data_IF_751179977238
#
_entry.id   IF_751179977238
#
_cell.length_a   1.000
_cell.length_b   1.000
_cell.length_c   1.000
_cell.angle_alpha   90.00
_cell.angle_beta   90.00
_cell.angle_gamma   90.00
#
_symmetry.space_group_name_H-M   'P 1'
#
loop_
_entity.id
_entity.type
_entity.pdbx_description
1 polymer ?
#
# COMPACT_ATOMS: atom_id res chain seq x y z
N UNK A 1 57.28 2.74 -8.97
CA UNK A 1 58.31 4.10 -7.80
C UNK A 1 57.85 5.30 -9.49
N UNK A 2 57.41 6.56 -9.40
CA UNK A 2 56.98 6.95 -8.12
C UNK A 2 56.24 7.73 -8.28
N UNK A 3 54.74 8.14 -7.72
CA UNK A 3 53.56 9.39 -7.89
C UNK A 3 54.40 9.88 -7.21
N UNK A 4 53.80 11.16 -7.50
CA UNK A 4 54.22 12.83 -7.10
C UNK A 4 52.72 13.52 -7.86
N UNK A 5 51.80 13.54 -6.94
CA UNK A 5 50.74 14.35 -6.91
C UNK A 5 50.62 16.11 -7.21
N UNK A 6 49.96 16.37 -8.03
CA UNK A 6 50.11 18.05 -8.19
C UNK A 6 48.77 18.43 -7.52
N UNK A 7 48.55 19.56 -6.50
CA UNK A 7 47.16 19.99 -5.59
C UNK A 7 46.78 21.12 -6.53
N UNK A 8 45.23 21.32 -6.15
CA UNK A 8 44.28 22.06 -6.50
C UNK A 8 44.05 23.71 -5.95
N UNK A 9 45.52 24.12 -6.43
CA UNK A 9 45.85 25.06 -6.07
C UNK A 9 46.73 26.19 -6.36
N UNK A 10 46.69 26.35 -7.82
CA UNK A 10 47.29 26.91 -9.05
C UNK A 10 46.78 27.25 -10.09
N UNK A 11 45.31 27.51 -9.69
CA UNK A 11 44.61 27.77 -11.06
C UNK A 11 43.33 28.77 -11.30
N UNK A 12 43.60 29.99 -10.01
CA UNK A 12 42.34 31.22 -10.27
C UNK A 12 43.61 32.34 -9.75
N UNK A 13 44.41 32.66 -10.37
CA UNK A 13 44.59 33.83 -10.60
C UNK A 13 45.42 34.15 -12.33
N UNK A 14 44.51 34.16 -13.12
CA UNK A 14 44.68 34.41 -14.58
C UNK A 14 43.63 35.15 -15.08
N UNK A 15 43.58 36.13 -15.57
CA UNK A 15 42.30 37.06 -16.62
C UNK A 15 41.05 37.87 -15.25
N UNK A 16 40.91 39.30 -15.60
CA UNK A 16 39.97 40.02 -15.69
C UNK A 16 39.93 41.14 -15.10
N UNK A 17 41.13 41.86 -15.51
CA UNK A 17 40.39 43.28 -15.10
C UNK A 17 41.12 44.00 -16.82
N UNK A 18 40.08 44.12 -16.82
CA UNK A 18 39.96 45.70 -17.98
C UNK A 18 38.15 46.15 -18.12
N UNK A 19 38.24 47.70 -18.17
CA UNK A 19 37.08 48.12 -18.19
C UNK A 19 36.51 48.66 -19.89
N UNK A 20 35.75 48.75 -20.38
CA UNK A 20 35.52 48.86 -21.12
C UNK A 20 33.82 49.46 -21.54
N UNK A 21 33.28 50.83 -21.65
CA UNK A 21 31.54 51.31 -21.82
C UNK A 21 31.23 50.74 -23.61
N UNK A 22 29.92 50.53 -23.37
CA UNK A 22 29.11 51.22 -24.67
C UNK A 22 27.70 50.04 -24.56
N UNK A 23 26.47 51.29 -24.64
CA UNK A 23 25.66 50.88 -25.19
C UNK A 23 24.36 50.01 -24.91
N UNK A 24 23.18 50.85 -24.95
CA UNK A 24 21.82 49.95 -25.00
C UNK A 24 21.57 49.05 -25.98
N UNK A 25 21.10 47.90 -25.59
CA UNK A 25 19.55 46.64 -26.31
C UNK A 25 18.30 46.77 -24.94
N UNK A 26 17.41 47.40 -25.60
CA UNK A 26 16.01 47.50 -25.33
C UNK A 26 15.84 46.17 -25.33
N UNK A 27 15.12 45.35 -23.77
CA UNK A 27 14.92 44.21 -23.56
C UNK A 27 13.61 44.02 -24.17
N UNK A 28 13.13 43.49 -24.99
CA UNK A 28 12.72 42.87 -26.29
C UNK A 28 11.80 41.65 -24.96
N UNK A 29 10.58 42.17 -24.26
CA UNK A 29 9.85 40.97 -24.01
C UNK A 29 9.49 39.69 -24.83
N UNK A 30 10.30 38.84 -24.48
CA UNK A 30 10.45 37.71 -25.18
C UNK A 30 8.98 36.59 -24.34
N UNK A 31 7.68 36.98 -24.34
CA UNK A 31 6.27 36.41 -23.47
C UNK A 31 7.20 34.76 -24.33
N UNK A 32 7.14 34.12 -23.14
CA UNK A 32 7.14 32.47 -23.20
C UNK A 32 5.37 32.39 -23.39
N UNK A 33 4.88 31.46 -24.18
CA UNK A 33 3.52 30.81 -24.58
C UNK A 33 3.55 30.73 -23.42
N UNK A 34 1.41 31.16 -23.02
CA UNK A 34 0.94 30.24 -21.97
C UNK A 34 1.21 29.08 -21.73
N UNK A 35 1.48 28.64 -20.61
CA UNK A 35 1.49 27.43 -19.90
C UNK A 35 0.46 26.92 -20.13
N UNK A 36 0.22 26.20 -20.86
CA UNK A 36 -1.56 25.75 -21.01
C UNK A 36 -1.72 25.06 -19.55
N UNK A 37 -2.28 25.40 -18.38
CA UNK A 37 -2.97 25.14 -17.52
C UNK A 37 -3.48 23.24 -17.58
N UNK A 38 -2.47 22.77 -16.98
CA UNK A 38 -2.28 21.41 -17.03
C UNK A 38 -3.28 20.91 -15.64
N UNK A 39 -5.01 21.32 -16.36
CA UNK A 39 -5.39 21.50 -15.27
C UNK A 39 -6.49 19.75 -15.57
N UNK A 40 -5.88 18.62 -14.28
CA UNK A 40 -6.65 17.60 -13.49
C UNK A 40 -5.75 17.26 -13.17
N UNK A 41 -5.38 17.24 -11.56
CA UNK A 41 -5.01 15.93 -10.56
C UNK A 41 -5.97 15.08 -11.19
N UNK A 42 -6.44 14.30 -11.68
CA UNK A 42 -7.21 13.09 -11.70
C UNK A 42 -5.58 12.22 -11.21
N UNK A 43 -6.42 11.59 -9.73
CA UNK A 43 -5.88 10.10 -9.56
C UNK A 43 -5.88 9.61 -10.54
N UNK A 44 -5.12 9.18 -11.33
CA UNK A 44 -5.38 8.15 -12.55
C UNK A 44 -5.54 6.48 -11.74
N UNK A 45 -6.74 6.40 -11.52
CA UNK A 45 -7.18 4.88 -11.05
C UNK A 45 -7.56 4.18 -12.17
N UNK A 46 -6.93 3.00 -12.26
CA UNK A 46 -7.06 1.95 -13.12
C UNK A 46 -8.31 1.34 -12.83
N UNK A 47 -9.18 1.24 -11.92
CA UNK A 47 -10.86 1.14 -11.61
C UNK A 47 -12.05 1.64 -12.43
N UNK A 48 -11.54 2.95 -12.55
CA UNK A 48 -12.14 4.17 -13.27
C UNK A 48 -12.02 4.22 -14.12
N UNK A 49 -11.36 3.35 -15.36
CA UNK A 49 -10.42 3.55 -16.76
C UNK A 49 -12.06 2.87 -17.11
N UNK A 50 -12.75 3.59 -18.02
CA UNK A 50 -13.98 3.61 -18.94
C UNK A 50 -13.59 2.61 -19.78
N UNK A 51 -14.28 1.52 -20.25
CA UNK A 51 -13.89 0.88 -21.60
C UNK A 51 -15.20 0.94 -22.47
N UNK A 52 -14.75 1.50 -23.75
CA UNK A 52 -16.22 1.67 -25.01
C UNK A 52 -15.91 0.05 -25.52
N UNK A 53 -16.98 -0.31 -25.97
CA UNK A 53 -17.49 -1.61 -27.06
C UNK A 53 -15.87 -1.81 -28.06
N UNK A 54 -15.60 -0.74 -28.56
CA UNK A 54 -14.43 -0.82 -29.56
C UNK A 54 -13.27 -0.92 -28.92
N UNK A 55 -13.05 -0.30 -28.31
CA UNK A 55 -11.90 -0.41 -26.97
C UNK A 55 -11.59 -2.18 -26.53
N UNK A 56 -12.32 -2.59 -26.16
CA UNK A 56 -12.74 -4.12 -25.70
C UNK A 56 -12.31 -5.23 -27.14
N UNK A 57 -13.61 -4.33 -28.04
CA UNK A 57 -12.57 -5.28 -29.04
C UNK A 57 -11.52 -5.44 -29.35
N UNK A 58 -10.79 -4.00 -29.46
CA UNK A 58 -9.52 -3.94 -29.60
C UNK A 58 -8.50 -4.89 -28.47
N UNK A 59 -8.90 -4.85 -27.59
CA UNK A 59 -8.06 -5.63 -26.10
C UNK A 59 -8.04 -7.17 -26.26
N UNK A 60 -9.57 -7.83 -26.84
CA UNK A 60 -9.97 -8.90 -27.14
C UNK A 60 -9.35 -9.85 -28.62
N UNK A 61 -8.95 -8.52 -29.50
CA UNK A 61 -7.88 -8.66 -31.10
C UNK A 61 -6.32 -8.69 -30.66
N UNK A 62 -6.35 -7.68 -29.68
CA UNK A 62 -4.89 -7.77 -28.88
C UNK A 62 -4.10 -8.91 -28.39
N UNK A 63 -5.41 -9.72 -27.78
CA UNK A 63 -4.99 -10.80 -26.81
C UNK A 63 -4.61 -11.79 -27.60
N UNK A 64 -5.72 -12.21 -28.73
CA UNK A 64 -5.39 -13.23 -29.81
C UNK A 64 -3.87 -13.28 -30.74
N UNK A 65 -3.81 -11.79 -31.24
CA UNK A 65 -2.62 -11.29 -31.95
C UNK A 65 -1.11 -11.46 -30.88
N UNK A 66 -1.23 -11.73 -29.77
CA UNK A 66 -0.07 -11.41 -28.89
C UNK A 66 -0.16 -12.41 -27.87
N UNK A 67 -0.21 -13.78 -28.13
CA UNK A 67 -0.49 -14.84 -27.48
C UNK A 67 0.47 -14.69 -26.55
N UNK A 68 0.18 -16.07 -25.14
CA UNK A 68 0.93 -16.51 -24.01
C UNK A 68 2.45 -16.73 -24.39
N UNK A 69 1.95 -17.78 -25.10
CA UNK A 69 3.14 -18.39 -25.80
C UNK A 69 4.75 -17.99 -26.24
N UNK A 70 4.09 -17.09 -26.73
CA UNK A 70 5.07 -15.98 -27.41
C UNK A 70 5.65 -14.73 -26.73
N UNK A 71 4.95 -13.80 -25.93
CA UNK A 71 4.87 -12.72 -25.68
C UNK A 71 5.18 -12.47 -23.71
N UNK A 72 6.19 -11.89 -23.50
CA UNK A 72 5.68 -12.01 -21.47
C UNK A 72 4.69 -11.02 -21.76
N UNK A 73 4.00 -11.07 -20.18
CA UNK A 73 3.11 -9.98 -20.01
C UNK A 73 3.11 -8.61 -19.97
N UNK A 74 4.68 -8.17 -20.14
CA UNK A 74 4.99 -6.58 -20.14
C UNK A 74 4.91 -6.52 -21.46
N UNK A 75 5.77 -6.71 -22.58
CA UNK A 75 6.14 -6.79 -23.74
C UNK A 75 4.27 -6.83 -24.71
N UNK A 76 3.27 -8.03 -24.31
CA UNK A 76 2.08 -8.35 -24.65
C UNK A 76 1.53 -7.13 -24.40
N UNK A 77 1.33 -6.66 -22.83
CA UNK A 77 0.60 -5.40 -22.41
C UNK A 77 0.95 -4.19 -23.35
N UNK A 78 2.19 -4.07 -23.86
CA UNK A 78 2.61 -2.89 -24.36
C UNK A 78 2.39 -2.87 -25.84
N UNK A 79 2.27 -4.40 -26.29
CA UNK A 79 1.85 -4.12 -27.73
C UNK A 79 0.18 -3.92 -28.16
N UNK A 80 -0.39 -4.47 -26.64
CA UNK A 80 -1.87 -4.09 -26.88
C UNK A 80 -2.48 -2.36 -26.24
N UNK A 81 -1.80 -2.13 -25.60
CA UNK A 81 -2.22 -0.48 -25.34
C UNK A 81 -1.70 0.54 -25.88
N UNK A 82 -0.89 -0.12 -26.86
CA UNK A 82 -0.55 0.63 -28.51
C UNK A 82 -1.50 0.48 -29.68
N UNK A 83 -2.64 -0.42 -29.34
CA UNK A 83 -3.70 -0.45 -30.20
C UNK A 83 -4.82 0.45 -29.81
N UNK A 84 -4.91 0.21 -28.78
CA UNK A 84 -5.89 1.06 -27.67
C UNK A 84 -6.06 2.64 -27.67
N UNK A 85 -6.44 3.72 -28.28
CA UNK A 85 -6.07 4.87 -27.57
C UNK A 85 -6.52 5.16 -26.15
N UNK A 86 -5.78 6.17 -25.66
CA UNK A 86 -6.20 6.88 -24.82
C UNK A 86 -6.19 5.58 -23.28
N UNK A 87 -5.74 4.97 -23.72
CA UNK A 87 -5.36 3.46 -22.56
C UNK A 87 -4.24 3.41 -22.18
N UNK A 88 -3.71 3.24 -20.84
CA UNK A 88 -2.51 2.99 -20.47
C UNK A 88 -1.93 1.38 -20.68
N UNK A 89 -1.26 1.10 -20.32
CA UNK A 89 -0.42 -0.09 -20.02
C UNK A 89 -0.88 -0.97 -18.61
N UNK A 90 -1.19 0.24 -17.77
CA UNK A 90 -1.86 -0.14 -16.60
C UNK A 90 -3.00 -0.69 -16.76
N UNK A 91 -3.87 0.14 -17.60
CA UNK A 91 -5.18 -0.32 -17.41
C UNK A 91 -5.44 -1.35 -18.19
N UNK A 92 -4.95 -1.86 -19.22
CA UNK A 92 -4.89 -3.35 -20.19
C UNK A 92 -4.01 -4.47 -19.26
N UNK A 93 -3.55 -4.31 -18.27
CA UNK A 93 -2.95 -5.47 -17.41
C UNK A 93 -3.85 -5.22 -16.75
N UNK A 94 -4.72 -4.37 -16.26
CA UNK A 94 -5.72 -4.39 -14.94
C UNK A 94 -6.93 -5.23 -15.44
N UNK A 95 -7.51 -4.93 -16.69
CA UNK A 95 -8.41 -5.34 -17.58
C UNK A 95 -8.16 -6.84 -17.96
N UNK A 96 -7.29 -7.29 -18.04
CA UNK A 96 -6.63 -8.67 -18.52
C UNK A 96 -7.01 -9.82 -17.11
N UNK A 97 -6.37 -9.25 -16.21
CA UNK A 97 -6.37 -9.47 -15.01
C UNK A 97 -7.70 -9.83 -14.03
N UNK A 98 -8.51 -9.07 -14.58
CA UNK A 98 -9.80 -8.75 -14.49
C UNK A 98 -10.92 -10.21 -14.85
N UNK A 99 -10.54 -10.16 -16.44
CA UNK A 99 -10.95 -11.10 -16.70
C UNK A 99 -10.87 -12.73 -16.51
N UNK A 100 -9.85 -12.69 -16.32
CA UNK A 100 -8.96 -14.19 -15.95
C UNK A 100 -9.62 -14.57 -14.53
N UNK A 101 -9.77 -13.83 -13.88
CA UNK A 101 -10.41 -13.60 -11.95
C UNK A 101 -12.13 -14.75 -12.54
N UNK A 102 -12.87 -13.83 -13.53
CA UNK A 102 -14.01 -14.13 -13.79
C UNK A 102 -14.15 -15.62 -14.64
N UNK A 103 -12.90 -16.41 -14.61
CA UNK A 103 -12.92 -17.76 -14.92
C UNK A 103 -13.11 -19.08 -14.12
N UNK A 104 -12.00 -18.55 -13.27
CA UNK A 104 -11.60 -18.79 -12.28
C UNK A 104 -12.59 -19.27 -10.92
N UNK A 105 -13.59 -18.20 -10.81
CA UNK A 105 -14.48 -18.03 -9.54
C UNK A 105 -16.00 -18.20 -10.09
N UNK A 106 -15.95 -19.13 -10.84
CA UNK A 106 -17.48 -19.25 -11.43
C UNK A 106 -17.92 -20.76 -10.73
N UNK A 107 -17.61 -21.02 -9.08
CA UNK A 107 -18.66 -21.86 -8.60
C UNK A 107 -19.09 -21.23 -7.43
N UNK A 108 -19.57 -20.14 -7.45
CA UNK A 108 -20.88 -19.55 -6.89
C UNK A 108 -21.37 -18.06 -7.42
N UNK A 109 -22.29 -18.43 -8.23
CA UNK A 109 -23.03 -17.32 -8.54
C UNK A 109 -24.11 -16.55 -7.74
N UNK A 110 -24.31 -15.16 -7.66
CA UNK A 110 -25.45 -14.37 -7.87
C UNK A 110 -25.24 -13.35 -8.25
N UNK A 111 -26.18 -12.98 -9.48
CA UNK A 111 -25.61 -11.51 -9.84
C UNK A 111 -26.39 -10.22 -9.61
N UNK A 112 -26.44 -8.79 -9.28
CA UNK A 112 -26.28 -7.75 -9.50
C UNK A 112 -28.04 -7.53 -9.45
N UNK A 113 -28.30 -6.62 -8.76
CA UNK A 113 -29.06 -5.15 -9.14
C UNK A 113 -29.41 -4.08 -8.60
N UNK A 114 -28.84 -2.86 -9.01
CA UNK A 114 -29.02 -1.26 -8.50
C UNK A 114 -30.31 -1.16 -7.95
N UNK A 115 -30.58 -0.65 -6.75
CA UNK A 115 -31.45 0.54 -6.24
C UNK A 115 -31.15 1.24 -4.87
N UNK A 116 -30.96 2.59 -4.29
CA UNK A 116 -31.37 3.25 -3.76
C UNK A 116 -31.25 2.98 -2.10
N UNK A 117 -30.82 3.67 -1.60
CA UNK A 117 -30.93 4.29 0.27
C UNK A 117 -32.19 5.13 0.58
N UNK A 118 -32.43 5.16 1.44
CA UNK A 118 -32.36 4.69 2.94
C UNK A 118 -33.44 4.74 4.12
N UNK A 119 -33.39 3.79 4.63
CA UNK A 119 -34.47 4.06 6.34
C UNK A 119 -33.90 3.56 7.30
N UNK A 120 -33.97 4.83 8.69
CA UNK A 120 -33.68 4.36 9.79
C UNK A 120 -34.58 3.30 10.42
N UNK A 121 -34.54 2.29 11.43
CA UNK A 121 -35.32 1.77 12.36
C UNK A 121 -34.26 1.27 13.82
N UNK A 122 -34.58 2.49 14.26
CA UNK A 122 -34.51 2.56 15.85
C UNK A 122 -35.51 1.32 16.44
N UNK A 123 -35.08 0.21 17.25
CA UNK A 123 -35.69 -0.41 17.78
C UNK A 123 -35.71 -1.02 19.85
N UNK A 124 -35.86 0.17 20.30
CA UNK A 124 -36.01 -0.64 21.64
C UNK A 124 -35.99 -1.22 22.36
N UNK A 125 -35.21 -1.06 23.99
CA UNK A 125 -35.06 -1.99 24.95
C UNK A 125 -36.66 -2.46 25.39
N UNK A 126 -36.54 -3.87 25.78
CA UNK A 126 -37.59 -4.75 27.26
C UNK A 126 -36.66 -6.14 26.80
N UNK A 127 -36.53 -6.70 28.54
CA UNK A 127 -36.99 -6.28 29.56
C UNK A 127 -35.98 -7.51 30.47
N UNK A 128 -36.16 -7.34 31.73
CA UNK A 128 -35.03 -8.12 32.51
C UNK A 128 -36.14 -8.73 32.88
N UNK A 129 -35.87 -10.66 33.15
CA UNK A 129 -36.52 -11.64 34.02
C UNK A 129 -35.27 -12.27 34.69
N UNK A 130 -35.33 -12.04 35.88
CA UNK A 130 -34.44 -12.76 37.06
C UNK A 130 -35.44 -14.02 37.31
N UNK A 131 -34.38 -15.20 37.61
CA UNK A 131 -34.28 -16.07 38.17
C UNK A 131 -33.26 -16.80 38.88
N UNK A 132 -32.91 -16.67 40.26
CA UNK A 132 -32.23 -17.11 41.17
C UNK A 132 -32.11 -17.78 41.68
N UNK A 133 -31.85 -19.23 41.57
CA UNK A 133 -31.32 -20.33 42.56
C UNK A 133 -29.74 -20.47 41.97
N UNK A 134 -29.32 -20.86 43.15
CA UNK A 134 -27.94 -20.43 43.47
C UNK A 134 -27.30 -21.45 43.36
N UNK A 135 -26.20 -21.49 43.18
CA UNK A 135 -24.88 -22.69 43.12
C UNK A 135 -23.61 -21.42 42.90
N UNK A 136 -22.84 -21.37 43.57
CA UNK A 136 -21.42 -21.24 43.83
C UNK A 136 -20.63 -19.62 43.30
N UNK A 137 -20.08 -18.91 43.14
CA UNK A 137 -19.42 -18.60 42.56
C UNK A 137 -18.35 -18.42 42.07
N UNK A 138 -17.78 -19.38 40.77
CA UNK A 138 -16.87 -19.55 40.19
C UNK A 138 -15.99 -18.18 39.96
N UNK A 139 -15.55 -17.81 40.57
CA UNK A 139 -14.29 -16.68 40.04
C UNK A 139 -13.96 -16.55 38.47
N UNK A 140 -15.22 -15.35 38.38
CA UNK A 140 -14.36 -15.15 36.47
C UNK A 140 -13.39 -15.02 36.57
N UNK A 141 -12.14 -15.85 35.48
CA UNK A 141 -11.05 -15.63 35.21
C UNK A 141 -11.11 -14.33 34.38
N UNK A 142 -10.71 -12.93 34.89
CA UNK A 142 -10.55 -11.89 34.55
C UNK A 142 -9.31 -12.18 33.38
N UNK A 143 -9.84 -12.51 32.61
CA UNK A 143 -9.23 -12.17 31.18
C UNK A 143 -8.66 -10.40 31.22
N UNK A 144 -7.47 -10.27 31.32
CA UNK A 144 -7.57 -8.55 31.60
C UNK A 144 -7.48 -7.93 30.71
N UNK A 145 -8.83 -6.77 30.30
CA UNK A 145 -9.43 -5.99 29.76
C UNK A 145 -7.97 -5.18 29.32
N UNK A 146 -7.39 -5.50 28.66
CA UNK A 146 -5.50 -4.74 28.38
C UNK A 146 -5.68 -5.04 26.89
N UNK A 147 -5.90 -5.82 26.26
CA UNK A 147 -6.02 -6.54 24.59
C UNK A 147 -6.93 -5.56 23.99
N UNK A 148 -8.27 -4.77 24.27
CA UNK A 148 -8.83 -4.34 23.95
C UNK A 148 -8.56 -2.57 23.52
N UNK A 149 -7.15 -2.53 24.58
CA UNK A 149 -6.55 -1.06 24.38
C UNK A 149 -5.54 -0.66 23.33
N UNK A 150 -5.06 -1.81 23.07
CA UNK A 150 -3.75 -1.67 22.16
C UNK A 150 -4.45 -1.58 20.64
N UNK A 151 -5.33 -2.43 20.89
CA UNK A 151 -5.92 -2.83 19.06
C UNK A 151 -6.98 -1.03 18.91
N UNK A 152 -8.00 -0.66 19.98
CA UNK A 152 -8.08 0.97 19.62
C UNK A 152 -7.33 1.57 19.55
N UNK A 153 -6.36 1.75 20.18
CA UNK A 153 -4.80 2.56 19.75
C UNK A 153 -4.35 2.75 18.32
N UNK A 154 -4.12 1.80 17.62
CA UNK A 154 -3.28 0.91 16.59
C UNK A 154 -4.47 1.50 15.40
N UNK A 155 -5.73 1.40 15.75
CA UNK A 155 -6.99 1.91 15.32
C UNK A 155 -7.15 3.24 14.40
N UNK A 156 -6.65 4.02 15.73
CA UNK A 156 -6.72 5.48 15.92
C UNK A 156 -5.29 5.78 14.92
N UNK A 157 -4.24 5.58 15.42
CA UNK A 157 -2.74 5.35 14.33
C UNK A 157 -3.00 5.22 12.87
N UNK A 158 -4.11 4.39 12.66
CA UNK A 158 -4.29 4.16 11.29
C UNK A 158 -5.36 4.81 10.64
N UNK A 159 -6.13 5.71 11.10
CA UNK A 159 -7.20 6.70 10.60
C UNK A 159 -6.48 7.39 10.63
N UNK A 160 -5.34 8.28 11.90
CA UNK A 160 -4.59 9.44 11.64
C UNK A 160 -4.44 9.75 10.17
N UNK A 161 -3.44 8.28 10.19
CA UNK A 161 -2.51 8.07 9.05
C UNK A 161 -3.41 8.15 7.42
N UNK A 162 -4.33 8.36 7.51
CA UNK A 162 -5.46 8.62 6.59
C UNK A 162 -5.86 9.78 6.63
N UNK A 163 -5.93 10.55 7.48
CA UNK A 163 -5.89 12.15 7.53
C UNK A 163 -4.84 12.70 7.14
N UNK A 164 -3.46 12.08 7.47
CA UNK A 164 -2.04 12.62 6.95
C UNK A 164 -2.08 12.63 5.22
N UNK A 165 -2.72 11.49 4.84
CA UNK A 165 -2.36 10.78 3.78
C UNK A 165 -3.62 11.94 2.73
N UNK A 166 -5.00 11.95 3.50
CA UNK A 166 -5.69 13.49 2.61
C UNK A 166 -5.12 14.82 2.77
N UNK A 167 -4.37 15.25 3.87
CA UNK A 167 -4.02 16.71 3.75
C UNK A 167 -2.41 16.75 2.82
N UNK A 168 -1.82 15.84 2.45
CA UNK A 168 -0.53 15.68 1.66
C UNK A 168 -1.44 15.82 0.35
N UNK A 169 -2.23 15.13 0.14
CA UNK A 169 -3.23 15.15 -1.46
C UNK A 169 -3.77 16.20 -1.47
N UNK A 170 -4.27 17.09 -0.06
CA UNK A 170 -4.84 18.80 -0.45
C UNK A 170 -4.01 19.49 -1.02
N UNK A 171 -2.66 19.54 0.04
CA UNK A 171 -1.07 20.45 -0.33
C UNK A 171 -0.58 19.98 -1.95
N UNK A 172 -0.61 18.97 -2.52
CA UNK A 172 -0.44 18.68 -3.43
C UNK A 172 -1.17 19.19 -4.76
N UNK A 173 -2.92 18.76 -4.38
CA UNK A 173 -3.94 19.92 -5.35
C UNK A 173 -3.34 21.81 -5.26
N UNK A 174 -3.34 22.09 -4.02
CA UNK A 174 -2.91 23.60 -3.77
C UNK A 174 -1.70 23.57 -4.27
N UNK A 175 -0.71 23.03 -4.46
CA UNK A 175 0.63 23.36 -4.75
C UNK A 175 1.74 23.83 -3.89
N UNK A 176 1.30 23.25 -2.45
CA UNK A 176 1.69 23.75 -1.29
C UNK A 176 3.28 22.60 -0.58
N UNK A 177 3.78 22.17 -1.53
CA UNK A 177 4.71 21.18 -1.22
C UNK A 177 5.51 21.23 0.28
N UNK A 178 5.89 22.21 0.60
CA UNK A 178 6.52 22.54 1.76
C UNK A 178 5.57 21.93 3.09
N UNK A 179 4.69 22.03 3.26
CA UNK A 179 3.38 21.76 4.29
C UNK A 179 3.42 20.34 4.37
N UNK A 180 3.81 19.51 3.23
CA UNK A 180 4.08 17.72 3.20
C UNK A 180 5.15 17.30 3.94
N UNK A 181 6.45 17.86 3.95
CA UNK A 181 7.29 17.59 4.63
C UNK A 181 7.01 17.09 6.45
N UNK A 182 6.41 17.83 7.09
CA UNK A 182 6.11 17.22 8.33
C UNK A 182 5.00 16.15 8.54
N UNK A 183 4.07 16.38 7.20
CA UNK A 183 3.13 14.99 7.21
C UNK A 183 3.54 14.11 6.57
N UNK A 184 4.51 13.70 6.37
CA UNK A 184 5.63 13.11 5.88
C UNK A 184 5.96 12.25 7.16
N UNK A 185 6.71 13.18 8.18
CA UNK A 185 7.28 12.89 9.07
C UNK A 185 6.09 11.84 9.94
N UNK A 186 5.20 12.45 10.15
CA UNK A 186 4.12 12.30 11.31
C UNK A 186 3.79 10.84 10.52
N UNK A 187 3.71 10.64 9.20
CA UNK A 187 3.08 9.38 8.80
C UNK A 187 4.33 8.59 9.37
N UNK A 188 5.68 8.78 8.90
CA UNK A 188 6.33 7.55 9.32
C UNK A 188 6.44 7.28 10.84
N UNK A 189 6.27 8.45 11.66
CA UNK A 189 6.13 8.28 13.16
C UNK A 189 4.85 7.13 13.57
N UNK A 190 3.66 7.85 12.72
CA UNK A 190 2.17 6.77 13.08
C UNK A 190 2.76 5.06 12.74
N UNK A 191 3.57 5.42 11.53
CA UNK A 191 3.80 3.87 11.25
C UNK A 191 4.62 2.84 11.93
N UNK A 192 5.75 3.52 12.49
CA UNK A 192 6.57 3.08 13.58
C UNK A 192 6.14 2.93 15.04
N UNK A 193 4.90 3.95 15.69
CA UNK A 193 4.00 3.62 16.76
C UNK A 193 3.37 2.20 16.20
N UNK A 194 2.77 1.95 15.21
CA UNK A 194 1.59 0.76 14.70
C UNK A 194 3.01 -0.35 15.00
N UNK A 195 3.74 -0.92 14.29
CA UNK A 195 4.46 -1.59 14.42
C UNK A 195 5.55 -1.66 15.52
N UNK A 196 5.31 -0.89 15.98
CA UNK A 196 6.20 -1.07 17.94
C UNK A 196 4.95 -2.24 18.35
N UNK A 197 3.19 -1.64 18.23
CA UNK A 197 2.42 -2.09 19.14
C UNK A 197 2.18 -3.79 18.55
N UNK A 198 1.87 -3.80 17.21
CA UNK A 198 2.00 -5.13 16.93
C UNK A 198 2.88 -5.97 16.94
N UNK A 199 4.21 -5.28 17.47
CA UNK A 199 5.48 -7.00 17.69
C UNK A 199 5.43 -6.65 19.18
N UNK A 200 4.58 -5.80 19.94
CA UNK A 200 4.72 -6.18 21.29
C UNK A 200 3.38 -7.07 22.00
N UNK A 201 2.12 -6.85 20.44
CA UNK A 201 1.12 -8.03 20.65
C UNK A 201 1.69 -9.45 19.89
N UNK A 202 2.37 -9.39 19.36
CA UNK A 202 2.69 -11.06 18.66
C UNK A 202 3.86 -11.68 19.48
N UNK A 203 4.48 -10.57 20.32
CA UNK A 203 5.41 -11.01 21.25
C UNK A 203 5.11 -11.63 22.50
N UNK A 204 3.43 -11.44 23.03
CA UNK A 204 3.03 -11.82 24.20
C UNK A 204 1.72 -13.14 23.74
N UNK A 205 2.94 -13.88 22.56
CA UNK A 205 2.33 -15.38 22.01
C UNK A 205 3.21 -16.21 23.46
N UNK A 206 2.27 -17.21 24.16
CA UNK A 206 3.53 -18.20 25.38
C UNK A 206 4.03 -18.90 24.70
N UNK A 207 5.25 -19.78 24.88
CA UNK A 207 5.87 -20.70 23.70
C UNK A 207 5.27 -21.99 24.22
N UNK A 208 4.61 -22.51 23.17
CA UNK A 208 4.01 -24.24 23.14
C UNK A 208 4.91 -24.71 24.12
N UNK A 209 4.21 -25.48 24.90
CA UNK A 209 5.11 -26.22 25.92
C UNK A 209 4.95 -27.65 24.77
N UNK A 210 6.17 -27.79 24.41
CA UNK A 210 6.09 -29.36 23.13
C UNK A 210 6.78 -30.11 23.93
N UNK A 211 6.27 -31.44 24.93
CA UNK A 211 6.93 -32.38 25.02
C UNK A 211 7.19 -32.91 23.70
N UNK A 212 8.69 -33.66 23.86
CA UNK A 212 8.84 -34.42 22.73
C UNK A 212 8.58 -35.72 23.47
N UNK A 213 7.59 -36.31 23.27
CA UNK A 213 7.33 -37.84 23.36
C UNK A 213 8.50 -38.56 22.98
N UNK A 214 9.00 -39.25 24.02
CA UNK A 214 10.48 -39.84 24.25
C UNK A 214 9.54 -41.46 24.71
N UNK A 215 8.69 -41.65 24.79
CA UNK A 215 7.99 -43.23 25.04
C UNK A 215 8.74 -44.09 24.60
N UNK A 216 9.02 -43.57 23.66
CA UNK A 216 9.60 -44.92 22.34
C UNK A 216 11.17 -45.09 22.23
N UNK A 217 11.66 -44.29 23.36
CA UNK A 217 13.35 -44.21 23.51
C UNK A 217 13.80 -45.16 24.86
N UNK A 218 12.81 -45.59 25.64
CA UNK A 218 12.65 -46.65 26.58
C UNK A 218 12.97 -48.16 26.27
N UNK A 219 12.94 -48.32 25.19
CA UNK A 219 12.42 -49.51 25.05
C UNK A 219 14.25 -50.69 24.65
N UNK A 220 14.78 -50.38 24.94
CA UNK A 220 16.02 -51.36 25.14
C UNK A 220 16.85 -51.22 25.92
N UNK A 221 16.85 -51.81 27.42
CA UNK A 221 17.64 -52.65 28.40
C UNK A 221 17.34 -53.08 29.54
N UNK A 222 16.60 -54.33 28.69
CA UNK A 222 16.26 -55.40 29.53
C UNK A 222 17.42 -56.38 29.25
N UNK A 223 19.18 -56.72 29.29
CA UNK A 223 19.47 -58.22 29.87
C UNK A 223 21.22 -57.56 29.46
N UNK A 224 21.45 -58.08 30.46
CA UNK A 224 22.32 -59.21 30.65
C UNK A 224 23.05 -59.03 32.05
N UNK A 225 22.98 -60.37 32.53
CA UNK A 225 23.37 -60.83 33.86
C UNK A 225 24.93 -60.44 34.04
N UNK A 226 24.65 -59.79 35.61
CA UNK A 226 26.24 -61.29 35.67
C UNK A 226 26.05 -60.98 37.36
N UNK A 227 26.22 -62.33 37.96
CA UNK A 227 26.06 -62.91 39.51
C UNK A 227 27.58 -63.34 39.59
N UNK A 228 27.80 -62.36 41.21
CA UNK A 228 28.64 -62.62 41.86
C UNK A 228 28.30 -62.32 43.52
#
# INVERSE_FOLDING_TARGET
>A
MNHAGLSRDQLEKQYGASSASSQGSAATSRMLPPQQKISRSNVYSTAQAAWSPEELHLLHKGLTEFPSERYDNITRYIKIAATIPDKSIRDVAYKIRSMDKSVVGNNNQLPQQSHMLPAMAQVKRQKVEHNDHGMQPLIPLTIKKETISSEDSIKKSLQDNANVINSIRANLASGELHHNFPLMAHFRDNCSVILKKLSAMCSAVPPMSVQIDTSLLAAECSNNQDNV
#
